data_IF_158957291919
#
_entry.id   IF_158957291919
#
_cell.length_a   1.000
_cell.length_b   1.000
_cell.length_c   1.000
_cell.angle_alpha   90.00
_cell.angle_beta   90.00
_cell.angle_gamma   90.00
#
_symmetry.space_group_name_H-M   'P 1'
#
loop_
_entity.id
_entity.type
_entity.pdbx_description
1 polymer ?
#
# COMPACT_ATOMS: atom_id res chain seq x y z
N UNK A 1 -36.20 -0.96 -23.62
CA UNK A 1 -35.78 -1.58 -22.96
C UNK A 1 -34.28 -1.46 -23.00
N UNK A 2 -33.71 -1.38 -21.46
CA UNK A 2 -32.27 -1.47 -21.57
C UNK A 2 -31.74 -3.08 -21.61
N UNK A 3 -30.79 -3.74 -22.18
CA UNK A 3 -30.21 -5.04 -22.57
C UNK A 3 -29.55 -4.99 -20.94
N UNK A 4 -29.45 -6.25 -20.76
CA UNK A 4 -29.14 -6.85 -19.32
C UNK A 4 -27.71 -6.65 -19.07
N UNK A 5 -27.10 -6.43 -20.32
CA UNK A 5 -25.90 -6.23 -20.29
C UNK A 5 -25.76 -4.12 -19.58
N UNK A 6 -26.71 -3.13 -20.54
CA UNK A 6 -26.77 -2.39 -19.71
C UNK A 6 -26.96 -1.90 -18.94
N UNK A 7 -27.54 -2.68 -18.04
CA UNK A 7 -28.22 -2.47 -16.35
C UNK A 7 -27.37 -3.18 -15.19
N UNK A 8 -26.59 -4.02 -15.93
CA UNK A 8 -25.23 -4.86 -15.86
C UNK A 8 -24.37 -3.55 -15.32
N UNK A 9 -23.97 -2.55 -16.64
CA UNK A 9 -22.83 -1.68 -16.66
C UNK A 9 -23.38 -0.47 -15.53
N UNK A 10 -24.56 -0.15 -16.09
CA UNK A 10 -25.17 0.76 -14.85
C UNK A 10 -24.64 0.44 -13.15
N UNK A 11 -25.12 -0.77 -12.73
CA UNK A 11 -24.74 -1.03 -11.81
C UNK A 11 -23.23 -1.27 -11.21
N UNK A 12 -22.50 -1.59 -12.13
CA UNK A 12 -21.11 -1.83 -11.73
C UNK A 12 -20.99 -0.30 -11.73
N UNK A 13 -21.16 1.00 -12.19
CA UNK A 13 -20.69 2.52 -12.65
C UNK A 13 -21.36 2.64 -11.36
N UNK A 14 -22.26 2.42 -10.62
CA UNK A 14 -23.16 3.05 -9.26
C UNK A 14 -21.90 2.57 -8.04
N UNK A 15 -21.68 1.04 -8.53
CA UNK A 15 -21.00 0.50 -7.36
C UNK A 15 -20.07 1.45 -7.17
N UNK A 16 -18.90 1.74 -8.56
CA UNK A 16 -17.39 1.87 -8.79
C UNK A 16 -17.61 3.50 -7.68
N UNK A 17 -19.30 4.49 -8.25
CA UNK A 17 -18.77 5.75 -7.35
C UNK A 17 -18.99 5.64 -6.46
N UNK A 18 -20.11 4.72 -5.64
CA UNK A 18 -19.97 4.50 -4.42
C UNK A 18 -18.53 4.28 -3.59
N UNK A 19 -18.00 3.46 -4.25
CA UNK A 19 -16.62 3.06 -3.36
C UNK A 19 -15.35 4.18 -3.53
N UNK A 20 -15.63 4.69 -4.60
CA UNK A 20 -14.93 6.23 -4.76
C UNK A 20 -15.19 7.08 -3.63
N UNK A 21 -16.28 7.22 -3.78
CA UNK A 21 -16.74 8.52 -2.46
C UNK A 21 -16.35 7.94 -1.16
N UNK A 22 -16.64 6.30 -0.63
CA UNK A 22 -16.01 6.07 0.41
C UNK A 22 -14.75 5.89 0.83
N UNK A 23 -13.86 5.93 -0.67
CA UNK A 23 -12.75 6.35 -0.23
C UNK A 23 -11.81 7.55 0.01
N UNK A 24 -12.69 8.29 -0.33
CA UNK A 24 -11.93 9.73 -0.68
C UNK A 24 -12.01 10.40 0.88
N UNK A 25 -12.23 9.94 2.01
CA UNK A 25 -12.14 10.14 3.20
C UNK A 25 -10.31 9.70 3.74
N UNK A 26 -10.76 8.81 3.20
CA UNK A 26 -9.29 7.90 3.93
C UNK A 26 -8.24 8.52 3.08
N UNK A 27 -8.31 8.59 1.73
CA UNK A 27 -7.31 9.44 0.51
C UNK A 27 -7.05 10.78 1.93
N UNK A 28 -7.95 11.86 1.87
CA UNK A 28 -7.64 12.94 2.48
C UNK A 28 -6.77 12.64 3.65
N UNK A 29 -6.95 11.54 4.66
CA UNK A 29 -6.02 11.11 5.80
C UNK A 29 -4.75 10.84 5.62
N UNK A 30 -4.45 10.41 4.50
CA UNK A 30 -3.43 9.36 3.87
C UNK A 30 -2.51 10.69 3.38
N UNK A 31 -2.90 11.36 3.17
CA UNK A 31 -2.46 12.83 2.47
C UNK A 31 -1.89 14.11 3.39
N UNK A 32 -3.02 14.07 4.46
CA UNK A 32 -2.51 14.91 5.37
C UNK A 32 -1.70 13.81 6.34
N UNK A 33 -1.38 12.77 6.91
CA UNK A 33 -0.94 11.96 7.65
C UNK A 33 1.23 11.37 6.90
N UNK A 34 1.03 11.50 5.78
CA UNK A 34 2.11 11.43 4.81
C UNK A 34 2.82 13.11 4.89
N UNK A 35 2.11 14.18 4.55
CA UNK A 35 2.63 15.70 4.61
C UNK A 35 3.18 15.63 6.43
N UNK A 36 2.17 15.67 7.70
CA UNK A 36 2.72 15.56 8.84
C UNK A 36 4.18 14.66 8.92
N UNK A 37 4.21 12.62 9.08
CA UNK A 37 5.16 12.51 8.95
C UNK A 37 5.99 12.36 8.19
N UNK A 38 6.32 12.73 6.44
CA UNK A 38 7.23 13.23 5.95
C UNK A 38 7.67 14.06 5.50
N UNK A 39 6.82 15.15 5.02
CA UNK A 39 7.06 16.55 4.75
C UNK A 39 7.65 17.31 6.14
N UNK A 40 7.05 16.88 7.56
CA UNK A 40 7.31 17.91 8.69
C UNK A 40 6.19 18.69 8.52
N UNK A 41 5.24 18.98 7.84
CA UNK A 41 3.96 19.77 8.33
C UNK A 41 2.96 19.71 9.31
N UNK A 42 3.82 19.84 10.47
CA UNK A 42 3.30 19.91 11.93
C UNK A 42 2.71 20.92 11.98
N UNK A 43 2.63 22.26 11.58
CA UNK A 43 1.76 23.26 12.14
C UNK A 43 0.37 23.69 10.94
N UNK A 44 -0.41 23.89 11.94
CA UNK A 44 -1.28 24.21 10.87
C UNK A 44 -1.33 25.78 10.46
N UNK A 45 -1.39 26.18 9.42
CA UNK A 45 -1.46 27.86 8.21
C UNK A 45 -1.77 28.71 9.43
N UNK A 46 -3.02 28.28 10.29
CA UNK A 46 -3.24 29.55 10.74
C UNK A 46 -2.41 30.14 12.05
N UNK A 47 -2.00 29.19 12.34
CA UNK A 47 -0.54 29.01 13.65
C UNK A 47 0.95 29.24 12.75
N UNK A 48 0.80 29.13 11.95
CA UNK A 48 1.95 29.94 11.40
C UNK A 48 2.16 31.41 10.96
N UNK A 49 0.70 31.86 10.44
CA UNK A 49 0.17 32.85 10.21
C UNK A 49 1.07 34.07 11.68
N UNK A 50 -0.01 33.09 12.61
CA UNK A 50 -0.11 34.49 13.74
C UNK A 50 1.67 34.47 14.57
N UNK A 51 2.33 33.37 14.19
CA UNK A 51 3.69 33.54 15.27
C UNK A 51 4.48 34.30 13.94
N UNK A 52 3.91 34.10 12.90
CA UNK A 52 4.93 34.87 11.66
C UNK A 52 4.26 37.20 12.13
N UNK A 53 3.51 36.68 12.51
CA UNK A 53 2.93 38.10 13.07
C UNK A 53 3.22 38.78 14.02
N UNK A 54 3.98 37.80 14.96
CA UNK A 54 4.17 38.10 16.09
C UNK A 54 6.18 38.33 15.83
N UNK A 55 6.90 37.51 15.15
CA UNK A 55 7.86 37.72 14.32
C UNK A 55 8.57 36.05 15.20
N UNK A 56 7.84 35.44 15.50
CA UNK A 56 8.19 33.93 16.19
C UNK A 56 8.54 33.02 15.15
N UNK A 57 9.55 32.68 14.75
CA UNK A 57 9.89 30.84 13.94
C UNK A 57 8.70 30.02 14.34
N UNK A 58 8.78 29.51 12.99
CA UNK A 58 7.59 28.17 13.45
C UNK A 58 8.79 26.92 12.88
N UNK A 59 9.55 26.23 14.29
CA UNK A 59 10.17 25.48 13.99
C UNK A 59 10.23 24.02 14.18
N UNK A 60 10.14 23.08 13.60
CA UNK A 60 10.00 21.58 13.26
C UNK A 60 10.86 20.57 13.07
N UNK A 61 10.81 19.98 14.27
CA UNK A 61 12.04 19.27 14.96
C UNK A 61 11.25 17.78 14.32
N UNK A 62 11.27 17.14 13.23
CA UNK A 62 10.22 15.51 12.28
C UNK A 62 10.73 14.63 13.14
N UNK A 63 10.68 13.69 13.94
CA UNK A 63 10.88 13.12 14.23
C UNK A 63 10.05 11.44 13.60
N UNK A 64 9.46 11.73 13.14
CA UNK A 64 8.58 10.66 12.57
C UNK A 64 9.25 9.57 11.50
N UNK A 65 10.25 10.28 10.57
CA UNK A 65 10.68 9.25 9.89
C UNK A 65 11.43 8.21 10.42
N UNK A 66 11.75 8.68 11.89
CA UNK A 66 12.47 7.40 12.51
C UNK A 66 11.78 6.35 12.73
N UNK A 67 10.54 6.53 13.23
CA UNK A 67 10.05 5.80 13.98
C UNK A 67 9.39 4.95 12.38
N UNK A 68 8.86 5.52 11.35
CA UNK A 68 8.57 4.85 10.04
C UNK A 68 9.23 3.74 9.49
N UNK A 69 11.09 4.22 9.59
CA UNK A 69 12.10 3.45 9.33
C UNK A 69 12.22 2.09 10.13
N UNK A 70 12.11 2.63 11.65
CA UNK A 70 12.14 1.54 12.12
C UNK A 70 10.64 0.29 12.31
N UNK A 71 9.91 0.62 12.32
CA UNK A 71 8.39 -0.71 11.69
C UNK A 71 8.71 -0.64 10.36
N UNK A 72 9.27 -0.14 9.20
CA UNK A 72 10.11 -0.61 7.92
C UNK A 72 10.72 -1.67 7.90
N UNK A 73 11.75 -1.30 8.62
CA UNK A 73 13.12 -2.69 9.26
C UNK A 73 12.90 -3.93 10.16
N UNK A 74 11.28 -3.87 10.60
CA UNK A 74 11.08 -4.65 11.39
C UNK A 74 10.73 -5.59 10.54
N UNK A 75 9.33 -5.32 9.79
CA UNK A 75 8.68 -5.47 8.53
C UNK A 75 9.77 -6.40 7.96
N UNK A 76 11.31 -6.04 7.17
CA UNK A 76 11.85 -6.31 6.61
C UNK A 76 12.90 -7.67 6.97
N UNK A 77 12.92 -7.43 8.23
CA UNK A 77 13.63 -8.96 9.38
C UNK A 77 12.13 -9.75 9.04
N UNK A 78 11.14 -9.77 9.29
CA UNK A 78 10.44 -10.48 9.44
C UNK A 78 9.11 -10.55 8.07
N UNK A 79 9.80 -11.04 6.89
CA UNK A 79 9.62 -11.11 6.10
C UNK A 79 8.00 -12.05 5.55
N UNK A 80 6.85 -11.77 5.15
CA UNK A 80 6.07 -12.74 5.00
C UNK A 80 6.48 -13.77 3.36
N UNK A 81 5.96 -15.07 3.92
CA UNK A 81 6.65 -16.07 2.63
C UNK A 81 5.00 -16.96 2.42
N UNK A 82 5.13 -16.87 1.18
CA UNK A 82 4.11 -17.87 0.83
C UNK A 82 4.49 -19.51 0.59
N UNK A 83 3.45 -19.70 1.11
CA UNK A 83 3.82 -21.30 0.97
C UNK A 83 2.50 -22.39 0.51
N UNK A 84 2.55 -23.05 -0.55
CA UNK A 84 1.81 -24.08 -0.83
C UNK A 84 1.66 -24.75 -0.05
N UNK A 85 0.81 -25.67 0.61
CA UNK A 85 0.58 -26.70 1.84
C UNK A 85 -0.29 -28.10 0.64
N UNK A 86 -0.12 -29.13 0.46
CA UNK A 86 -1.10 -30.03 -0.02
C UNK A 86 -2.61 -29.96 1.18
N UNK A 87 -3.61 -30.13 0.72
CA UNK A 87 -5.06 -29.75 1.46
C UNK A 87 -5.65 -31.11 1.80
N UNK A 88 -5.12 -32.31 1.03
CA UNK A 88 -5.83 -33.76 1.20
C UNK A 88 -4.55 -34.98 0.96
N UNK A 89 -4.64 -36.02 1.54
CA UNK A 89 -3.98 -36.92 2.14
C UNK A 89 -4.38 -37.39 -0.01
N UNK A 90 -4.85 -36.91 -0.09
CA UNK A 90 -4.49 -37.28 -2.21
C UNK A 90 -3.60 -36.32 -2.97
N UNK A 91 -3.56 -35.28 -2.26
CA UNK A 91 -2.84 -34.08 -3.08
C UNK A 91 -1.31 -34.34 -2.84
N UNK A 92 -0.51 -34.21 -3.79
CA UNK A 92 0.76 -34.53 -4.08
C UNK A 92 1.65 -33.48 -3.39
N UNK A 93 2.41 -34.31 -2.29
CA UNK A 93 3.32 -33.18 -1.83
C UNK A 93 4.95 -32.55 -2.83
N UNK A 94 4.95 -33.49 -3.74
CA UNK A 94 6.05 -33.16 -4.74
C UNK A 94 5.49 -31.95 -5.80
N UNK A 95 4.10 -31.87 -5.89
CA UNK A 95 3.36 -30.85 -6.79
C UNK A 95 3.43 -29.70 -5.92
N UNK A 96 3.31 -29.75 -4.58
CA UNK A 96 3.25 -28.55 -3.67
C UNK A 96 4.56 -27.91 -3.86
N UNK A 97 5.42 -28.47 -3.84
CA UNK A 97 7.30 -28.06 -3.63
C UNK A 97 7.85 -27.44 -4.40
N UNK A 98 7.06 -28.20 -6.01
CA UNK A 98 7.37 -27.27 -7.35
C UNK A 98 6.44 -26.02 -7.15
N UNK A 99 5.30 -25.92 -6.88
CA UNK A 99 4.80 -24.46 -6.93
C UNK A 99 5.87 -23.77 -6.00
N UNK A 100 6.15 -24.08 -4.82
CA UNK A 100 6.72 -23.26 -4.25
C UNK A 100 8.12 -22.77 -4.44
N UNK A 101 8.61 -23.82 -5.06
CA UNK A 101 10.00 -23.02 -6.37
C UNK A 101 9.54 -22.18 -7.25
N UNK A 102 8.70 -22.23 -8.05
CA UNK A 102 8.08 -21.57 -9.08
C UNK A 102 7.67 -20.30 -8.32
N UNK A 103 6.68 -19.73 -7.06
CA UNK A 103 6.27 -18.52 -6.50
C UNK A 103 8.14 -18.24 -6.01
N UNK A 104 8.67 -18.54 -5.49
CA UNK A 104 9.95 -17.82 -5.25
C UNK A 104 10.41 -17.67 -6.34
N UNK A 105 10.80 -18.38 -7.44
CA UNK A 105 11.30 -17.85 -8.75
C UNK A 105 10.81 -16.77 -9.07
N UNK A 106 9.40 -16.65 -9.46
CA UNK A 106 8.63 -15.43 -10.04
C UNK A 106 9.42 -13.97 -8.53
N UNK A 107 9.12 -14.30 -7.32
CA UNK A 107 9.40 -13.34 -6.50
C UNK A 107 10.66 -12.82 -6.56
N UNK A 108 11.62 -13.49 -7.33
CA UNK A 108 13.10 -13.38 -7.10
C UNK A 108 13.39 -12.16 -8.41
N UNK A 109 12.44 -12.90 -9.45
CA UNK A 109 12.55 -12.20 -10.69
C UNK A 109 12.20 -11.01 -10.77
N UNK A 110 10.87 -10.84 -10.52
CA UNK A 110 10.35 -9.55 -10.48
C UNK A 110 10.43 -8.46 -9.47
N UNK A 111 11.80 -9.29 -8.57
CA UNK A 111 12.07 -8.41 -7.31
C UNK A 111 10.74 -7.64 -6.14
N UNK A 112 9.87 -8.97 -5.98
CA UNK A 112 8.47 -8.60 -5.54
C UNK A 112 9.45 -7.79 -4.24
N UNK A 113 10.77 -8.52 -3.34
CA UNK A 113 10.67 -7.23 -2.37
C UNK A 113 10.35 -5.72 -2.33
N UNK A 114 10.71 -5.42 -3.44
CA UNK A 114 11.11 -4.18 -3.30
C UNK A 114 9.30 -3.21 -3.10
N UNK A 115 8.55 -3.89 -3.91
CA UNK A 115 6.98 -3.49 -3.94
C UNK A 115 6.43 -3.87 -2.35
N UNK A 116 6.92 -5.22 -2.07
CA UNK A 116 6.48 -5.37 -0.69
C UNK A 116 6.89 -4.14 0.50
N UNK A 117 8.08 -3.86 0.21
CA UNK A 117 8.74 -2.54 0.82
C UNK A 117 8.33 -1.58 1.15
N UNK A 118 7.86 -1.01 -0.46
CA UNK A 118 7.16 0.06 -0.52
C UNK A 118 5.84 0.12 0.00
N UNK A 119 5.18 -1.12 -0.31
CA UNK A 119 3.61 -0.88 0.52
C UNK A 119 3.68 -1.06 1.53
N UNK A 120 4.42 -1.13 2.44
CA UNK A 120 4.40 -1.53 3.90
C UNK A 120 5.14 -0.06 4.53
N UNK A 121 5.91 0.50 3.81
CA UNK A 121 6.47 1.90 3.46
C UNK A 121 5.68 2.83 3.70
N UNK A 122 4.61 2.94 2.63
CA UNK A 122 3.64 3.30 1.74
C UNK A 122 2.35 3.55 3.78
N UNK A 123 2.03 2.05 3.58
CA UNK A 123 1.25 1.52 4.74
C UNK A 123 1.38 2.60 6.16
N UNK A 124 2.87 2.49 6.62
CA UNK A 124 3.29 2.77 7.92
C UNK A 124 3.32 4.31 7.79
N UNK A 125 3.41 4.78 6.86
CA UNK A 125 3.09 6.43 6.96
C UNK A 125 2.14 6.80 6.60
N UNK A 126 0.74 6.29 5.99
CA UNK A 126 -0.32 6.93 5.84
C UNK A 126 -1.72 5.69 5.68
N UNK A 127 -1.25 4.72 6.64
CA UNK A 127 -2.41 3.81 6.77
C UNK A 127 -2.38 2.83 5.96
N UNK A 128 -2.20 2.97 4.61
CA UNK A 128 -2.43 2.04 3.34
C UNK A 128 -1.16 1.57 2.46
N UNK A 129 -0.94 0.87 2.06
CA UNK A 129 -0.12 0.96 0.93
C UNK A 129 -0.43 -0.78 0.12
N UNK A 130 -0.57 0.09 -1.21
CA UNK A 130 -0.93 -1.35 -2.42
C UNK A 130 0.33 -1.62 -3.33
N UNK A 131 -0.17 -2.83 -3.85
CA UNK A 131 1.28 -3.38 -4.79
C UNK A 131 0.37 -3.80 -5.96
N UNK A 132 0.57 -4.09 -6.99
CA UNK A 132 0.08 -4.63 -8.30
C UNK A 132 0.57 -5.72 -9.36
N UNK A 133 0.22 -6.95 -8.99
CA UNK A 133 0.73 -8.18 -9.53
C UNK A 133 0.25 -7.72 -11.58
N UNK A 134 1.37 -7.87 -12.24
CA UNK A 134 1.06 -8.12 -13.40
C UNK A 134 1.91 -8.95 -14.29
N UNK A 135 0.60 -9.40 -15.30
CA UNK A 135 1.22 -10.71 -16.12
C UNK A 135 2.02 -9.97 -17.87
N UNK A 136 3.47 -10.10 -17.65
CA UNK A 136 4.12 -9.90 -18.95
C UNK A 136 4.42 -11.04 -20.02
N UNK A 137 3.96 -11.20 -21.17
CA UNK A 137 4.37 -12.38 -22.23
C UNK A 137 5.90 -12.27 -22.08
N UNK A 138 7.09 -13.05 -21.51
CA UNK A 138 7.95 -12.62 -22.17
C UNK A 138 8.36 -12.65 -23.92
N UNK A 139 9.27 -11.80 -23.91
CA UNK A 139 9.67 -12.07 -25.11
C UNK A 139 10.58 -12.62 -25.69
N UNK A 140 10.20 -13.74 -26.16
CA UNK A 140 11.09 -15.06 -26.97
C UNK A 140 12.65 -14.30 -27.20
#
# INVERSE_FOLDING_TARGET
>A
MATEDEELLEAAKEQFSQSVDAFEANQTRYEKDVKFGRMGEQWNADDIEARKNQGRPSLTVNRMPSFIRQVVNDARQNKPSIKVHPFDDKADPETAEVINGIIRNIEQVSKADLAYDTAIDCATSGGFGYFRIDLDYADD
#
